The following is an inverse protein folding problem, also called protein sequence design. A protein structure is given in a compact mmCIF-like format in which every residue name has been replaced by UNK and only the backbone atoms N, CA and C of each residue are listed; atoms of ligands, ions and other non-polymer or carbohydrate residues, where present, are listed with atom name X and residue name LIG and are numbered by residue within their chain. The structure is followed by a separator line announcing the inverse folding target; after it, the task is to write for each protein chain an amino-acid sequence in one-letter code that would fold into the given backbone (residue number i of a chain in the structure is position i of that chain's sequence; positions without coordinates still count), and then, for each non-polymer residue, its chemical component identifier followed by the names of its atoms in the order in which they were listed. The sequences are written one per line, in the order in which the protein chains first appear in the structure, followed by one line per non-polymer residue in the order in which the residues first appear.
data_IF_278677494651
#
_entry.id   IF_278677494651
#
_cell.length_a   1.000
_cell.length_b   1.000
_cell.length_c   1.000
_cell.angle_alpha   90.00
_cell.angle_beta   90.00
_cell.angle_gamma   90.00
#
_symmetry.space_group_name_H-M   'P 1'
#
loop_
_entity.id
_entity.type
_entity.pdbx_description
1 polymer ?
#
# COMPACT_ATOMS: atom_id res chain seq x y z
N UNK A 1 -12.04 -9.92 -1.03
CA UNK A 1 -10.28 -9.91 -1.98
C UNK A 1 -9.93 -8.89 -1.71
N UNK A 2 -8.81 -9.05 -1.61
CA UNK A 2 -7.25 -7.83 -1.03
C UNK A 2 -7.58 -6.85 -1.72
N UNK A 3 -7.21 -5.91 -1.42
CA UNK A 3 -6.85 -4.25 -1.92
C UNK A 3 -5.39 -4.10 -2.31
N UNK A 4 -5.24 -3.57 -3.32
CA UNK A 4 -3.42 -3.16 -3.61
C UNK A 4 -3.89 -1.79 -3.84
N UNK A 5 -2.79 -0.79 -3.27
CA UNK A 5 -2.62 0.76 -4.00
C UNK A 5 -1.57 0.66 -4.55
N UNK A 6 -1.24 1.63 -5.67
CA UNK A 6 0.25 2.32 -6.19
C UNK A 6 0.29 3.25 -6.33
N UNK A 7 1.69 4.35 -6.18
CA UNK A 7 2.23 5.25 -6.87
C UNK A 7 2.88 4.78 -7.30
N UNK A 8 3.55 5.31 -8.60
CA UNK A 8 4.24 5.01 -9.33
C UNK A 8 5.02 6.58 -10.56
N UNK A 9 6.06 6.60 -11.11
CA UNK A 9 6.72 7.06 -11.81
C UNK A 9 7.31 8.64 -10.80
N UNK A 10 7.73 7.66 -9.87
CA UNK A 10 8.31 8.62 -8.25
C UNK A 10 9.51 9.16 -9.13
N UNK A 11 10.09 10.67 -9.13
CA UNK A 11 11.05 11.33 -9.68
C UNK A 11 12.24 11.35 -8.32
N UNK A 12 13.48 11.86 -8.83
CA UNK A 12 14.11 12.39 -7.73
C UNK A 12 13.63 13.42 -7.47
N UNK A 13 13.78 13.76 -5.96
CA UNK A 13 13.09 14.85 -5.22
C UNK A 13 11.82 15.01 -4.88
N UNK A 14 11.23 13.80 -5.06
CA UNK A 14 9.82 13.30 -4.19
C UNK A 14 9.90 13.57 -2.44
N UNK A 15 8.97 13.38 -1.90
CA UNK A 15 9.16 13.75 -0.50
C UNK A 15 8.49 12.17 -0.42
N UNK A 16 9.22 11.03 -0.03
CA UNK A 16 9.03 9.81 0.11
C UNK A 16 8.48 9.69 0.93
N UNK A 17 8.74 10.42 2.17
CA UNK A 17 7.68 10.46 3.45
C UNK A 17 6.45 11.13 3.60
N UNK A 18 5.48 12.29 2.71
CA UNK A 18 4.63 12.64 2.14
C UNK A 18 3.94 11.13 1.31
N UNK A 19 4.60 10.86 0.56
CA UNK A 19 3.98 10.06 -0.77
C UNK A 19 3.72 8.90 -0.17
N UNK A 20 4.28 8.10 1.01
CA UNK A 20 4.04 7.19 1.89
C UNK A 20 2.79 7.40 2.86
N UNK A 21 2.80 8.46 3.74
CA UNK A 21 1.58 8.95 4.21
C UNK A 21 0.41 8.86 3.37
N UNK A 22 0.25 9.29 2.65
CA UNK A 22 -0.85 9.65 1.16
C UNK A 22 -1.20 8.01 0.63
N UNK A 23 0.03 7.30 0.17
CA UNK A 23 -0.53 6.13 0.20
C UNK A 23 -1.36 5.14 1.22
N UNK A 24 -0.68 5.22 2.39
CA UNK A 24 -1.39 4.54 3.51
C UNK A 24 -2.59 4.91 3.43
N UNK A 25 -3.27 6.33 3.34
CA UNK A 25 -4.08 6.83 3.60
C UNK A 25 -5.50 6.57 2.75
N UNK A 26 -4.61 6.51 1.27
CA UNK A 26 -5.56 5.92 -0.16
C UNK A 26 -5.54 4.65 0.29
N UNK A 27 -4.92 4.02 0.96
CA UNK A 27 -5.11 2.19 0.56
C UNK A 27 -5.97 1.79 1.97
N UNK A 28 -5.99 2.77 2.89
CA UNK A 28 -6.59 2.35 4.15
C UNK A 28 -8.47 2.22 4.26
N UNK A 29 -8.34 3.64 2.93
CA UNK A 29 -10.35 3.59 2.65
C UNK A 29 -10.95 2.20 1.72
N UNK A 30 -9.60 1.56 1.50
CA UNK A 30 -10.31 -0.10 0.73
C UNK A 30 -9.85 -0.99 1.70
N UNK A 31 -9.25 -0.96 3.36
CA UNK A 31 -9.35 -1.71 3.92
C UNK A 31 -10.93 -2.94 4.48
N UNK A 32 -11.48 -2.80 3.97
CA UNK A 32 -12.95 -3.54 3.96
C UNK A 32 -12.71 -4.67 3.15
N UNK A 33 -11.85 -4.68 2.03
CA UNK A 33 -11.54 -5.71 1.37
C UNK A 33 -10.26 -6.49 1.75
N UNK A 34 -9.50 -6.50 2.57
CA UNK A 34 -8.51 -6.90 3.26
C UNK A 34 -8.40 -6.61 4.62
N UNK A 35 -9.02 -6.99 5.56
CA UNK A 35 -8.99 -6.64 7.20
C UNK A 35 -7.82 -7.03 7.79
N UNK A 36 -7.20 -8.49 7.52
CA UNK A 36 -5.94 -9.59 8.24
C UNK A 36 -4.84 -8.56 8.54
N UNK A 37 -4.24 -7.66 7.30
CA UNK A 37 -3.05 -7.46 7.81
C UNK A 37 -2.76 -6.28 6.31
N UNK A 38 -1.80 -5.43 6.99
CA UNK A 38 -1.37 -4.32 5.90
C UNK A 38 0.39 -4.15 5.54
N UNK A 39 -0.07 -4.36 4.28
CA UNK A 39 1.66 -4.51 3.93
C UNK A 39 1.95 -2.81 2.92
N UNK A 40 3.31 -2.48 3.53
CA UNK A 40 3.50 -1.42 2.68
C UNK A 40 5.01 -1.67 2.30
N UNK A 41 5.47 -1.25 0.43
CA UNK A 41 7.08 -1.33 -0.13
C UNK A 41 7.19 -0.24 -0.47
N UNK A 42 7.99 0.52 -0.47
CA UNK A 42 8.58 1.80 -0.73
C UNK A 42 9.43 1.73 -1.73
N UNK A 43 10.32 2.12 -2.75
CA UNK A 43 11.38 2.42 -3.50
C UNK A 43 11.51 3.93 -4.01
N UNK A 44 12.32 3.51 -5.05
CA UNK A 44 12.29 5.41 -5.59
C UNK A 44 11.75 5.75 -6.80
N UNK A 45 11.02 4.39 -7.63
CA UNK A 45 10.22 4.41 -8.86
C UNK A 45 8.80 4.32 -8.66
N UNK A 46 8.49 3.30 -7.18
CA UNK A 46 7.06 3.24 -6.65
C UNK A 46 7.28 3.42 -5.15
N UNK A 47 5.49 3.63 -4.94
CA UNK A 47 4.89 2.83 -3.25
C UNK A 47 4.30 1.75 -3.62
N UNK A 48 4.22 0.98 -3.12
CA UNK A 48 2.56 -0.09 -3.08
C UNK A 48 2.15 -0.77 -1.77
N UNK A 49 1.09 -0.55 -1.70
CA UNK A 49 0.51 -0.92 -0.37
C UNK A 49 -0.39 -2.26 -0.30
N UNK A 50 -0.85 -2.86 0.20
CA UNK A 50 -1.34 -4.12 -0.08
C UNK A 50 -2.42 -4.02 1.41
N UNK A 51 -4.09 -4.22 1.30
CA UNK A 51 -4.27 -4.65 2.28
C UNK A 51 -4.95 -6.34 2.32
N UNK A 52 -4.40 -7.16 3.23
CA UNK A 52 -4.36 -8.74 3.30
C UNK A 52 -5.91 -9.11 3.30
N UNK A 53 -6.74 -9.66 2.43
CA UNK A 53 -7.27 -10.99 3.13
C UNK A 53 -6.91 -12.65 2.66
N UNK A 54 -6.69 -12.85 4.10
CA UNK A 54 -5.65 -14.19 4.14
C UNK A 54 -6.98 -15.60 3.89
N UNK A 55 -7.01 -15.64 2.69
CA UNK A 55 -7.77 -17.19 2.46
C UNK A 55 -6.80 -18.42 2.05
N UNK A 56 -5.48 -18.35 1.49
CA UNK A 56 -4.54 -18.94 1.20
C UNK A 56 -3.65 -18.96 2.20
N UNK A 57 -3.23 -20.08 3.15
CA UNK A 57 -1.71 -19.60 4.15
C UNK A 57 -1.92 -18.39 4.93
N UNK A 58 -3.47 -18.65 6.25
CA UNK A 58 -3.65 -17.61 7.05
C UNK A 58 -2.53 -17.64 8.07
N UNK A 59 -1.81 -18.81 8.53
CA UNK A 59 -0.74 -18.97 9.69
C UNK A 59 0.01 -18.54 9.75
#
# INVERSE_FOLDING_TARGET
MCSIFGIFGLQPGDDLLVLRRQALECSQRQRHRGPDWSGVYVDTGAILVHERLAIVDPA
#
